data_IF_380836416344
#
_entry.id   IF_380836416344
#
_cell.length_a   1.000
_cell.length_b   1.000
_cell.length_c   1.000
_cell.angle_alpha   90.00
_cell.angle_beta   90.00
_cell.angle_gamma   90.00
#
_symmetry.space_group_name_H-M   'P 1'
#
loop_
_entity.id
_entity.type
_entity.pdbx_description
1 polymer ?
#
# COMPACT_ATOMS: atom_id res chain seq x y z
N UNK A 1 23.25 12.42 20.70
CA UNK A 1 22.21 12.16 19.43
C UNK A 1 21.39 10.55 18.70
N UNK A 2 20.05 11.07 19.23
CA UNK A 2 19.65 9.92 18.36
C UNK A 2 19.37 9.78 17.12
N UNK A 3 20.18 8.86 16.15
CA UNK A 3 20.34 8.77 14.93
C UNK A 3 19.06 9.00 14.47
N UNK A 4 18.81 9.33 12.79
CA UNK A 4 17.64 9.31 12.31
C UNK A 4 16.65 7.44 12.41
N UNK A 5 17.78 6.52 12.25
CA UNK A 5 17.80 5.17 12.40
C UNK A 5 16.97 4.27 13.99
N UNK A 6 16.99 5.61 15.04
CA UNK A 6 16.61 5.15 15.95
C UNK A 6 14.86 5.45 15.93
N UNK A 7 14.24 6.31 15.32
CA UNK A 7 13.33 7.36 14.84
C UNK A 7 12.50 6.33 13.75
N UNK A 8 13.32 5.33 13.20
CA UNK A 8 12.48 4.65 11.85
C UNK A 8 11.65 3.42 12.55
N UNK A 9 10.26 3.28 11.99
CA UNK A 9 9.58 2.41 12.30
C UNK A 9 10.07 0.94 12.71
N UNK A 10 10.57 0.40 11.72
CA UNK A 10 11.23 -0.47 11.31
C UNK A 10 12.68 -0.46 12.59
N UNK A 11 12.84 -1.58 13.69
CA UNK A 11 14.17 -1.94 14.00
C UNK A 11 15.21 -2.64 12.83
N UNK A 12 16.16 -1.50 12.49
CA UNK A 12 16.84 -2.18 11.64
C UNK A 12 18.36 -3.21 12.23
N UNK A 13 18.23 -3.53 13.47
CA UNK A 13 18.95 -4.43 14.31
C UNK A 13 18.41 -5.64 13.81
N UNK A 14 17.29 -6.24 13.74
CA UNK A 14 16.96 -7.19 13.69
C UNK A 14 16.86 -7.71 12.08
N UNK A 15 17.30 -8.79 10.89
CA UNK A 15 16.50 -9.12 10.01
C UNK A 15 14.67 -9.03 9.57
N UNK A 16 14.53 -8.16 8.66
CA UNK A 16 13.20 -8.18 8.32
C UNK A 16 12.52 -8.26 6.87
N UNK A 17 11.31 -8.23 6.45
CA UNK A 17 11.31 -8.24 5.00
C UNK A 17 11.45 -9.57 4.63
N UNK A 18 10.92 -10.09 3.28
CA UNK A 18 10.44 -10.86 2.45
C UNK A 18 11.90 -11.23 0.99
N UNK A 19 12.11 -11.87 0.34
CA UNK A 19 13.04 -11.98 -0.79
C UNK A 19 14.21 -11.21 -0.35
N UNK A 20 15.40 -10.65 -1.07
CA UNK A 20 16.50 -9.92 -1.32
C UNK A 20 16.44 -9.32 0.29
N UNK A 21 15.36 -8.49 0.45
CA UNK A 21 15.56 -7.23 1.83
C UNK A 21 15.92 -8.31 3.32
N UNK A 22 15.12 -9.46 3.03
CA UNK A 22 15.80 -10.34 4.40
C UNK A 22 17.09 -10.85 4.57
N UNK A 23 17.93 -10.90 3.41
CA UNK A 23 19.09 -11.23 3.46
C UNK A 23 20.24 -9.84 3.32
N UNK A 24 19.90 -8.28 3.41
CA UNK A 24 20.57 -7.51 3.90
C UNK A 24 21.01 -7.48 5.21
N UNK A 25 22.58 -7.11 4.72
CA UNK A 25 23.34 -7.14 6.09
C UNK A 25 23.23 -5.91 6.50
N UNK A 26 23.59 -6.26 7.93
CA UNK A 26 23.44 -4.68 9.22
C UNK A 26 24.03 -3.88 8.63
N UNK A 27 23.48 -2.84 8.99
CA UNK A 27 24.37 -1.08 8.45
C UNK A 27 25.38 -1.13 9.72
N UNK A 28 26.46 -0.76 9.08
CA UNK A 28 27.73 -0.44 9.69
C UNK A 28 27.97 1.23 10.31
N UNK A 29 28.53 1.60 10.90
CA UNK A 29 28.39 3.10 11.44
C UNK A 29 28.36 3.90 10.17
N UNK A 30 29.37 3.26 9.53
CA UNK A 30 30.16 4.38 8.31
C UNK A 30 28.73 4.49 7.49
N UNK A 31 28.21 3.60 6.85
CA UNK A 31 26.50 3.78 6.32
C UNK A 31 25.55 4.28 7.08
N UNK A 32 25.40 3.68 8.44
CA UNK A 32 24.22 4.78 9.44
C UNK A 32 24.47 6.38 9.09
N UNK A 33 25.59 6.70 8.91
CA UNK A 33 26.56 8.05 9.17
C UNK A 33 25.95 8.59 7.78
N UNK A 34 26.39 7.90 6.88
CA UNK A 34 25.92 8.45 5.53
C UNK A 34 24.70 8.72 5.01
N UNK A 35 23.63 7.86 5.76
CA UNK A 35 21.97 8.00 5.66
C UNK A 35 21.61 8.98 6.34
N UNK A 36 21.97 9.38 7.52
CA UNK A 36 21.64 9.97 7.89
C UNK A 36 22.17 11.58 7.37
N UNK A 37 23.06 11.62 6.63
CA UNK A 37 23.17 12.91 5.98
C UNK A 37 22.43 12.82 5.20
N UNK A 38 22.34 11.80 4.21
CA UNK A 38 21.48 11.56 3.01
C UNK A 38 20.10 12.10 3.32
N UNK A 39 19.15 11.84 4.25
CA UNK A 39 18.12 11.80 4.69
C UNK A 39 17.91 13.76 5.12
N UNK A 40 19.49 14.42 6.00
CA UNK A 40 19.36 15.77 6.22
C UNK A 40 19.08 16.63 5.18
N UNK A 41 20.23 16.21 3.69
CA UNK A 41 20.02 16.75 2.66
C UNK A 41 18.65 16.85 1.77
N UNK A 42 18.08 15.77 1.58
CA UNK A 42 16.55 15.54 0.88
C UNK A 42 15.84 16.17 1.76
N UNK A 43 15.72 16.36 3.27
CA UNK A 43 14.90 17.71 4.28
C UNK A 43 15.64 19.01 3.90
N UNK A 44 16.50 19.43 3.57
CA UNK A 44 16.81 20.55 2.80
C UNK A 44 16.43 20.80 1.49
N UNK A 45 16.63 19.64 0.42
CA UNK A 45 16.64 20.35 -0.70
C UNK A 45 14.68 20.40 -0.83
N UNK A 46 13.87 19.51 0.03
CA UNK A 46 12.58 20.14 0.25
C UNK A 46 12.08 21.20 0.65
N UNK A 47 12.85 22.04 1.01
CA UNK A 47 12.90 23.49 1.67
C UNK A 47 12.41 24.37 0.30
N UNK A 48 13.32 24.17 -0.84
CA UNK A 48 13.44 24.65 -2.05
C UNK A 48 11.96 24.78 -2.56
N UNK A 49 11.27 23.70 -2.62
CA UNK A 49 9.45 22.91 -3.03
C UNK A 49 8.60 23.87 -2.14
N UNK A 50 8.96 23.66 -0.75
CA UNK A 50 8.11 24.43 0.00
C UNK A 50 7.79 26.30 -0.59
N UNK A 51 9.17 26.54 -0.59
CA UNK A 51 9.16 28.05 -1.13
C UNK A 51 8.68 28.24 -2.37
N UNK A 52 8.74 27.38 -3.49
CA UNK A 52 8.24 27.15 -4.78
C UNK A 52 6.77 27.42 -4.42
N UNK A 53 5.94 26.37 -3.51
CA UNK A 53 4.44 26.18 -3.19
C UNK A 53 3.60 27.91 -2.31
N UNK A 54 4.75 28.22 -1.65
CA UNK A 54 4.38 29.27 -0.96
C UNK A 54 4.19 30.65 -2.25
N UNK A 55 5.20 30.64 -3.40
CA UNK A 55 5.29 31.61 -3.90
C UNK A 55 3.84 31.05 -5.04
N UNK A 56 3.18 29.89 -5.64
CA UNK A 56 2.32 29.24 -6.08
C UNK A 56 0.86 29.90 -5.44
N UNK A 57 0.89 29.77 -4.23
CA UNK A 57 -0.32 29.76 -3.49
C UNK A 57 -0.58 31.48 -3.23
N UNK A 58 0.91 32.19 -3.01
CA UNK A 58 0.92 33.93 -2.87
C UNK A 58 0.01 34.19 -4.38
N UNK A 59 0.88 33.67 -5.29
CA UNK A 59 0.16 34.39 -6.79
C UNK A 59 -0.89 34.31 -6.93
N UNK A 60 -1.53 33.15 -6.84
CA UNK A 60 -3.12 32.90 -6.98
C UNK A 60 -3.82 33.57 -6.09
N UNK A 61 -3.47 34.31 -5.11
CA UNK A 61 -4.40 35.07 -3.69
C UNK A 61 -3.88 36.46 -4.53
N UNK A 62 -3.05 36.75 -5.00
CA UNK A 62 -2.87 38.20 -5.68
C UNK A 62 -3.73 38.42 -6.76
N UNK A 63 -3.94 37.57 -7.86
CA UNK A 63 -4.99 37.46 -8.62
C UNK A 63 -6.22 37.34 -8.20
N UNK A 64 -6.78 36.79 -7.25
CA UNK A 64 -7.86 36.83 -6.92
C UNK A 64 -8.35 35.36 -7.37
N UNK A 65 -7.63 34.15 -7.92
CA UNK A 65 -8.03 33.07 -8.21
C UNK A 65 -8.11 31.96 -7.57
N UNK A 66 -7.65 32.20 -6.03
CA UNK A 66 -7.42 31.14 -5.22
C UNK A 66 -8.45 30.18 -4.91
N UNK A 67 -9.78 30.95 -4.18
CA UNK A 67 -11.07 30.69 -3.75
C UNK A 67 -12.06 30.08 -4.68
N UNK A 68 -11.51 29.76 -6.06
CA UNK A 68 -11.92 28.78 -6.93
C UNK A 68 -10.72 27.98 -7.94
N UNK A 69 -9.58 27.84 -7.00
CA UNK A 69 -8.40 26.72 -7.16
C UNK A 69 -8.89 25.61 -6.42
N UNK A 70 -8.92 24.22 -6.81
CA UNK A 70 -8.29 23.15 -6.48
C UNK A 70 -6.81 22.97 -6.16
N UNK A 71 -6.35 22.86 -5.00
CA UNK A 71 -4.49 21.99 -5.15
C UNK A 71 -4.86 21.23 -4.52
N UNK A 72 -3.75 20.06 -5.29
CA UNK A 72 -3.75 19.43 -4.94
C UNK A 72 -2.08 19.03 -4.58
N UNK A 73 -1.94 18.34 -3.37
CA UNK A 73 -0.14 18.18 -3.30
C UNK A 73 0.10 17.13 -2.85
N UNK A 74 0.94 16.38 -3.52
CA UNK A 74 1.48 14.66 -3.29
C UNK A 74 2.45 14.08 -4.57
N UNK A 75 3.12 13.30 -3.91
CA UNK A 75 4.39 12.29 -4.75
C UNK A 75 3.76 11.33 -5.76
N UNK A 76 4.52 10.96 -6.54
CA UNK A 76 4.74 9.82 -7.20
C UNK A 76 4.91 8.88 -6.26
N UNK A 77 5.90 8.35 -5.35
CA UNK A 77 5.88 7.25 -4.65
C UNK A 77 6.68 7.96 -3.13
N UNK A 78 6.62 7.20 -2.30
CA UNK A 78 7.71 7.32 -1.43
C UNK A 78 9.22 7.01 -1.41
N UNK A 79 9.92 7.16 -0.58
CA UNK A 79 11.44 6.80 -0.75
C UNK A 79 11.78 6.12 1.13
N UNK A 80 12.66 4.81 1.05
CA UNK A 80 13.36 4.27 2.44
C UNK A 80 14.53 5.37 2.29
N UNK A 81 15.24 5.26 3.23
CA UNK A 81 16.75 5.76 3.65
C UNK A 81 16.87 4.99 4.97
N UNK A 82 17.48 4.22 4.94
CA UNK A 82 18.12 2.92 5.95
C UNK A 82 16.57 1.89 6.99
N UNK A 83 15.38 2.22 6.58
CA UNK A 83 14.40 1.27 7.06
C UNK A 83 14.63 -0.22 6.29
N UNK A 84 14.34 -0.87 6.88
CA UNK A 84 14.36 -2.74 6.70
C UNK A 84 15.99 -3.11 5.91
N UNK A 85 17.13 -2.39 6.43
CA UNK A 85 18.60 -2.25 6.55
C UNK A 85 18.95 -1.85 5.05
N UNK A 86 17.79 -1.46 4.01
CA UNK A 86 18.01 -0.70 2.58
C UNK A 86 18.87 0.51 2.72
N UNK A 87 19.62 0.44 1.36
CA UNK A 87 19.90 1.94 1.44
C UNK A 87 19.15 3.08 0.89
N UNK A 88 19.40 4.32 0.05
CA UNK A 88 18.91 5.05 -0.57
C UNK A 88 17.84 4.64 -1.39
N UNK A 89 16.53 4.22 -1.52
CA UNK A 89 15.63 4.04 -2.79
C UNK A 89 14.63 3.59 -2.75
N UNK A 90 13.44 3.53 -3.48
CA UNK A 90 12.18 2.75 -3.95
C UNK A 90 11.51 1.91 -4.36
N UNK A 91 10.57 1.08 -4.60
CA UNK A 91 9.98 0.04 -5.47
C UNK A 91 9.87 -1.22 -4.32
N UNK A 92 9.85 -0.78 -3.39
CA UNK A 92 9.77 -2.18 -2.16
C UNK A 92 7.90 -1.95 -1.56
N UNK A 93 7.54 -2.97 -1.35
CA UNK A 93 5.81 -2.82 -0.58
C UNK A 93 5.71 -2.04 0.57
N UNK A 94 6.98 -1.19 1.06
CA UNK A 94 6.72 -0.84 2.91
C UNK A 94 6.57 0.36 2.74
N UNK A 95 6.15 0.75 3.80
CA UNK A 95 5.32 2.48 4.51
C UNK A 95 6.03 3.95 3.47
N UNK A 96 7.37 3.46 4.10
CA UNK A 96 7.82 4.65 3.50
C UNK A 96 8.22 4.93 1.70
N UNK A 97 8.22 3.97 1.00
CA UNK A 97 8.06 3.80 -0.13
C UNK A 97 6.38 3.75 -0.56
N UNK A 98 5.31 3.41 0.21
CA UNK A 98 4.01 3.32 -0.51
C UNK A 98 3.02 4.47 0.51
N UNK A 99 3.74 4.74 1.15
CA UNK A 99 2.46 5.82 1.50
C UNK A 99 3.03 7.08 1.76
N UNK A 100 2.67 7.84 0.40
CA UNK A 100 3.00 9.30 0.14
C UNK A 100 1.94 11.01 1.12
N UNK A 101 2.12 11.82 0.72
CA UNK A 101 1.54 12.77 1.37
C UNK A 101 -0.18 12.79 -0.11
N UNK A 102 -0.96 13.34 0.45
CA UNK A 102 -1.87 13.66 -0.53
C UNK A 102 -3.01 14.82 0.46
N UNK A 103 -2.69 16.15 0.30
CA UNK A 103 -3.09 17.34 1.09
C UNK A 103 -3.89 17.91 -0.40
N UNK A 104 -5.40 18.67 -0.06
CA UNK A 104 -6.20 18.91 -0.87
C UNK A 104 -6.74 20.32 -0.21
N UNK A 105 -6.70 21.53 -1.15
CA UNK A 105 -7.12 22.39 -0.63
C UNK A 105 -8.04 22.94 -1.55
N UNK A 106 -9.39 23.77 -1.45
CA UNK A 106 -10.20 24.24 -2.94
C UNK A 106 -11.45 24.75 -2.08
N UNK A 107 -12.41 25.26 -3.11
CA UNK A 107 -13.88 24.74 -2.98
C UNK A 107 -14.68 24.16 -2.17
N UNK A 108 -15.35 24.74 -1.05
CA UNK A 108 -15.64 23.20 -0.37
C UNK A 108 -14.92 22.01 0.64
N UNK A 109 -13.94 22.24 0.15
CA UNK A 109 -12.74 21.50 1.32
C UNK A 109 -12.45 22.31 2.94
N UNK A 110 -12.88 21.12 3.92
CA UNK A 110 -12.88 21.68 5.38
C UNK A 110 -11.32 21.80 5.42
N UNK A 111 -10.70 23.77 6.33
CA UNK A 111 -9.46 23.70 6.63
C UNK A 111 -9.23 23.24 7.97
N UNK A 112 -8.06 22.16 7.77
CA UNK A 112 -7.04 21.86 9.16
C UNK A 112 -8.06 20.34 9.30
N UNK A 113 -8.40 19.78 8.09
CA UNK A 113 -9.14 18.37 8.55
C UNK A 113 -8.39 17.17 8.00
N UNK A 114 -7.84 15.96 9.31
CA UNK A 114 -7.11 15.43 8.45
C UNK A 114 -8.01 13.76 8.45
N UNK A 115 -8.15 13.15 7.75
CA UNK A 115 -8.85 11.63 7.35
C UNK A 115 -8.09 10.45 7.64
N UNK A 116 -8.67 9.28 8.00
CA UNK A 116 -7.93 8.48 8.14
C UNK A 116 -8.32 6.87 7.11
N UNK A 117 -9.19 7.33 6.12
CA UNK A 117 -9.97 6.18 5.16
C UNK A 117 -8.95 6.10 4.26
N UNK A 118 -8.95 5.15 3.57
CA UNK A 118 -7.74 5.20 2.29
C UNK A 118 -8.29 5.84 0.95
N UNK A 119 -6.83 6.47 0.56
CA UNK A 119 -7.10 6.75 -0.77
C UNK A 119 -6.00 6.43 -1.70
N UNK A 120 -5.73 6.92 -2.48
CA UNK A 120 -4.84 5.62 -3.98
C UNK A 120 -4.84 6.87 -4.72
N UNK A 121 -3.14 6.86 -5.56
CA UNK A 121 -3.56 7.86 -6.63
C UNK A 121 -4.15 7.14 -8.05
N UNK A 122 -5.22 6.42 -7.81
CA UNK A 122 -6.23 5.82 -8.99
C UNK A 122 -7.58 6.33 -8.91
N UNK A 123 -7.90 7.31 -7.31
CA UNK A 123 -8.74 7.82 -6.79
C UNK A 123 -8.46 9.42 -7.96
N UNK A 124 -7.50 9.83 -7.95
CA UNK A 124 -7.15 11.09 -8.43
C UNK A 124 -8.35 11.37 -10.19
N UNK A 125 -7.72 10.55 -10.91
CA UNK A 125 -8.75 10.71 -12.45
C UNK A 125 -10.61 10.93 -11.40
N UNK A 126 -10.56 9.84 -11.00
CA UNK A 126 -11.99 9.77 -10.59
C UNK A 126 -12.77 11.48 -10.18
N UNK A 127 -11.74 11.59 -9.05
CA UNK A 127 -11.52 12.83 -8.76
C UNK A 127 -11.85 14.18 -9.67
N UNK A 128 -11.04 13.95 -10.25
CA UNK A 128 -10.93 15.61 -11.23
C UNK A 128 -12.36 15.31 -11.94
N UNK A 129 -12.27 14.23 -12.54
CA UNK A 129 -14.01 13.93 -12.76
C UNK A 129 -15.27 14.86 -12.28
N UNK A 130 -15.17 14.08 -11.43
CA UNK A 130 -16.47 14.54 -10.63
C UNK A 130 -16.43 15.83 -9.87
N UNK A 131 -14.91 16.66 -9.98
CA UNK A 131 -14.91 17.97 -10.03
C UNK A 131 -15.33 18.95 -10.81
N UNK A 132 -14.91 18.33 -11.89
CA UNK A 132 -15.55 19.12 -13.23
C UNK A 132 -16.87 18.79 -14.13
N UNK A 133 -17.54 18.23 -13.17
CA UNK A 133 -18.82 17.94 -13.81
C UNK A 133 -18.84 17.04 -14.56
N UNK A 134 -18.05 16.16 -14.67
CA UNK A 134 -17.95 15.05 -15.88
C UNK A 134 -18.33 13.93 -15.69
N UNK A 135 -19.56 12.77 -15.99
CA UNK A 135 -19.60 11.71 -15.83
C UNK A 135 -18.10 10.50 -14.97
N UNK A 136 -18.67 10.05 -14.16
CA UNK A 136 -17.71 8.69 -13.89
C UNK A 136 -17.37 7.90 -15.15
N UNK A 137 -16.15 7.13 -15.45
CA UNK A 137 -16.52 6.22 -16.22
C UNK A 137 -16.92 4.80 -15.74
N UNK A 138 -17.15 4.35 -16.07
CA UNK A 138 -17.45 2.46 -15.71
C UNK A 138 -16.45 1.80 -15.41
N UNK A 139 -14.90 2.27 -16.56
CA UNK A 139 -13.74 1.28 -16.56
C UNK A 139 -12.77 2.18 -15.26
N UNK A 140 -13.08 3.20 -14.53
CA UNK A 140 -12.19 3.78 -13.58
C UNK A 140 -12.02 2.37 -12.22
N UNK A 141 -10.77 2.03 -11.62
CA UNK A 141 -10.78 1.33 -10.64
C UNK A 141 -10.63 2.37 -8.83
N UNK A 142 -10.61 3.49 -9.03
CA UNK A 142 -10.67 4.39 -8.34
C UNK A 142 -11.71 4.76 -8.08
N UNK A 143 -12.43 5.62 -7.04
CA UNK A 143 -13.05 6.67 -6.48
C UNK A 143 -13.16 8.15 -6.31
N UNK A 144 -13.88 8.92 -6.57
CA UNK A 144 -14.13 10.46 -5.89
C UNK A 144 -13.13 10.47 -4.86
N UNK A 145 -12.67 10.88 -4.38
CA UNK A 145 -11.72 11.40 -2.89
C UNK A 145 -13.10 12.01 -2.68
N UNK A 146 -13.41 11.54 -1.41
CA UNK A 146 -14.53 12.51 -0.11
C UNK A 146 -14.15 14.17 -0.04
N UNK A 147 -14.55 14.86 -0.68
CA UNK A 147 -13.75 16.33 -0.78
C UNK A 147 -14.42 17.63 0.50
N UNK A 148 -15.99 17.16 0.53
CA UNK A 148 -16.63 17.87 1.09
C UNK A 148 -16.90 18.01 2.75
N UNK A 149 -17.51 18.32 3.98
CA UNK A 149 -17.71 18.09 5.27
C UNK A 149 -18.45 16.73 4.81
N UNK A 150 -19.96 16.67 4.23
CA UNK A 150 -20.84 15.48 4.64
C UNK A 150 -20.25 14.16 3.65
N UNK A 151 -18.90 14.58 2.63
CA UNK A 151 -19.01 13.31 1.95
C UNK A 151 -17.42 12.68 2.72
N UNK A 152 -16.97 13.65 3.71
CA UNK A 152 -15.89 12.92 4.20
C UNK A 152 -16.52 12.15 5.41
N UNK A 153 -17.58 12.78 6.19
CA UNK A 153 -18.60 12.01 7.30
C UNK A 153 -18.92 10.68 6.41
N UNK A 154 -19.42 10.63 5.33
CA UNK A 154 -19.60 9.41 4.50
C UNK A 154 -18.73 8.51 4.32
N UNK A 155 -17.40 8.80 4.11
CA UNK A 155 -16.69 7.93 3.67
C UNK A 155 -16.03 7.24 4.87
N UNK A 156 -16.23 7.96 6.16
CA UNK A 156 -15.75 7.68 7.28
C UNK A 156 -15.88 6.01 7.49
N UNK A 157 -16.84 5.32 7.20
CA UNK A 157 -17.67 4.11 7.24
C UNK A 157 -17.66 3.76 5.87
N UNK A 158 -17.17 3.82 4.54
CA UNK A 158 -17.45 3.23 3.82
C UNK A 158 -16.72 2.25 3.65
N UNK A 159 -17.01 1.27 3.28
CA UNK A 159 -15.89 -0.16 3.05
C UNK A 159 -15.35 0.00 2.23
N UNK A 160 -15.89 0.50 0.92
CA UNK A 160 -14.74 1.20 -0.15
C UNK A 160 -13.45 1.45 -0.11
N UNK A 161 -13.55 2.32 0.73
CA UNK A 161 -11.91 2.91 1.57
C UNK A 161 -11.24 1.98 2.65
N UNK A 162 -11.63 0.38 2.68
CA UNK A 162 -10.79 -0.22 3.64
C UNK A 162 -9.59 -0.71 3.24
N UNK A 163 -9.60 -0.46 1.77
CA UNK A 163 -8.13 -1.25 1.72
C UNK A 163 -7.21 -0.94 0.44
N UNK A 164 -5.82 -0.55 0.19
CA UNK A 164 -5.14 -0.38 -1.18
C UNK A 164 -4.52 -1.42 -1.59
N UNK A 165 -4.03 -1.89 -2.55
CA UNK A 165 -3.13 -2.50 -3.70
C UNK A 165 -2.04 -1.98 -4.05
N UNK A 166 -1.16 -2.54 -4.37
CA UNK A 166 0.20 -2.00 -3.94
C UNK A 166 1.26 -3.03 -5.15
N UNK A 167 1.71 -3.12 -6.19
CA UNK A 167 2.56 -4.16 -7.04
C UNK A 167 3.64 -3.43 -7.47
N UNK A 168 4.51 -4.24 -7.54
CA UNK A 168 5.60 -3.92 -8.40
C UNK A 168 6.49 -5.38 -9.26
N UNK A 169 6.92 -5.10 -10.65
CA UNK A 169 7.35 -6.12 -11.38
C UNK A 169 9.10 -5.45 -11.72
N UNK A 170 9.93 -6.82 -11.52
CA UNK A 170 11.44 -6.45 -11.74
C UNK A 170 12.60 -6.88 -11.02
N UNK A 171 12.79 -5.84 -11.01
CA UNK A 171 14.42 -5.19 -10.20
C UNK A 171 14.31 -4.10 -9.47
N UNK A 172 14.91 -4.29 -8.20
CA UNK A 172 14.59 -2.64 -7.57
C UNK A 172 16.03 -2.10 -7.83
N UNK A 173 16.56 -1.27 -8.68
CA UNK A 173 18.03 -0.22 -8.41
C UNK A 173 17.69 0.20 -6.64
N UNK A 174 18.98 0.41 -6.52
CA UNK A 174 19.48 0.94 -5.34
C UNK A 174 20.11 2.28 -6.04
N UNK A 175 19.60 3.70 -4.85
CA UNK A 175 20.23 4.44 -5.29
C UNK A 175 21.00 5.24 -4.24
N UNK A 176 21.61 6.37 -4.59
CA UNK A 176 22.64 7.18 -3.72
C UNK A 176 23.85 6.63 -4.27
N UNK A 177 24.48 7.66 -2.93
CA UNK A 177 26.49 6.76 -3.21
C UNK A 177 26.90 5.26 -2.76
N UNK A 178 26.16 5.09 -1.42
CA UNK A 178 26.32 3.79 -1.06
C UNK A 178 25.32 2.52 -1.61
N UNK A 179 24.64 2.60 -2.68
CA UNK A 179 23.82 1.90 -4.22
C UNK A 179 24.32 1.93 -4.87
N UNK A 180 25.79 2.31 -5.19
CA UNK A 180 26.42 1.94 -6.86
C UNK A 180 27.39 0.92 -6.31
N UNK A 181 28.34 0.21 -6.88
CA UNK A 181 29.07 -0.02 -7.25
C UNK A 181 30.85 0.39 -7.10
N UNK A 182 30.85 1.43 -7.60
CA UNK A 182 31.48 2.51 -7.45
C UNK A 182 31.20 4.00 -7.57
N UNK A 183 31.80 5.20 -6.98
CA UNK A 183 31.36 6.65 -7.61
C UNK A 183 30.77 6.81 -9.09
N UNK A 184 31.32 5.96 -9.83
CA UNK A 184 31.23 5.87 -11.34
C UNK A 184 30.56 4.56 -11.92
N UNK A 185 30.50 3.81 -10.92
CA UNK A 185 30.20 2.48 -11.76
C UNK A 185 28.46 2.12 -11.44
N UNK A 186 28.12 1.43 -11.90
CA UNK A 186 26.75 1.35 -12.23
C UNK A 186 25.67 1.05 -10.68
N UNK A 187 24.53 1.30 -10.45
CA UNK A 187 23.94 0.92 -9.81
C UNK A 187 23.56 -0.47 -9.01
N UNK A 188 23.69 -0.68 -7.55
CA UNK A 188 23.94 -2.30 -6.97
C UNK A 188 22.05 -2.31 -7.73
N UNK A 189 21.52 -3.72 -8.32
CA UNK A 189 20.71 -3.94 -8.48
C UNK A 189 20.24 -5.15 -8.24
N UNK A 190 18.73 -5.25 -7.27
CA UNK A 190 18.03 -6.42 -6.84
C UNK A 190 16.98 -6.92 -8.10
N UNK A 191 17.29 -8.62 -8.15
CA UNK A 191 16.51 -9.40 -8.39
C UNK A 191 15.71 -9.57 -7.62
N UNK A 192 14.36 -10.32 -8.49
CA UNK A 192 13.27 -11.21 -7.45
C UNK A 192 12.37 -9.56 -6.39
N UNK A 193 12.60 -8.32 -6.86
CA UNK A 193 11.47 -7.59 -6.33
C UNK A 193 10.15 -7.64 -7.17
N UNK A 194 9.37 -8.58 -7.64
CA UNK A 194 8.15 -8.55 -7.98
C UNK A 194 7.34 -9.25 -6.84
N UNK A 195 5.79 -8.32 -6.60
CA UNK A 195 5.54 -8.73 -5.36
C UNK A 195 4.08 -8.23 -6.06
N UNK A 196 2.93 -8.69 -5.13
CA UNK A 196 1.47 -8.12 -4.69
C UNK A 196 1.38 -7.90 -3.37
N UNK A 197 0.85 -6.80 -3.20
CA UNK A 197 0.76 -6.37 -1.71
C UNK A 197 -0.89 -5.49 -1.54
N UNK A 198 -1.01 -5.41 -0.22
CA UNK A 198 -2.04 -4.71 0.28
C UNK A 198 -1.73 -3.79 1.38
N UNK A 199 -2.60 -2.83 1.30
CA UNK A 199 -2.89 -2.12 2.86
C UNK A 199 -4.22 -2.42 3.23
N UNK A 200 -4.48 -2.85 4.47
CA UNK A 200 -6.26 -3.15 4.87
C UNK A 200 -6.46 -2.55 6.09
N UNK A 201 -7.27 -1.37 6.31
CA UNK A 201 -7.33 -0.60 7.52
C UNK A 201 -9.06 -0.42 7.72
N UNK A 202 -9.35 -0.93 9.33
CA UNK A 202 -10.63 -1.04 9.37
C UNK A 202 -10.44 -0.49 11.05
N UNK A 203 -11.66 -0.04 11.25
CA UNK A 203 -11.77 0.82 12.88
C UNK A 203 -10.44 0.07 13.64
N UNK A 204 -10.67 -0.87 13.60
CA UNK A 204 -9.54 -2.32 15.13
C UNK A 204 -8.72 -3.08 13.77
N UNK A 205 -8.46 -2.78 13.32
CA UNK A 205 -7.17 -3.02 12.45
C UNK A 205 -6.59 -2.23 11.48
N UNK A 206 -5.22 -2.34 11.61
CA UNK A 206 -4.35 -1.59 10.68
C UNK A 206 -3.36 -2.71 9.82
N UNK A 207 -3.25 -3.37 8.81
CA UNK A 207 -2.41 -3.97 8.26
C UNK A 207 -2.15 -3.87 6.92
N UNK A 208 -0.69 -4.59 7.04
CA UNK A 208 0.21 -5.13 5.38
C UNK A 208 0.11 -6.32 5.66
N UNK A 209 0.01 -6.51 4.23
CA UNK A 209 0.19 -8.00 3.49
C UNK A 209 0.92 -7.94 2.28
N UNK A 210 2.11 -8.71 2.13
CA UNK A 210 2.68 -8.63 0.79
C UNK A 210 2.83 -10.27 0.44
N UNK A 211 2.94 -10.76 -0.52
CA UNK A 211 3.24 -11.63 -1.68
C UNK A 211 4.61 -11.77 -3.03
N UNK A 212 5.78 -11.77 -2.24
CA UNK A 212 6.72 -12.05 -2.97
C UNK A 212 7.02 -13.52 -4.24
N UNK A 213 7.26 -13.00 -5.72
CA UNK A 213 7.60 -13.63 -6.40
C UNK A 213 8.49 -14.74 -5.81
N UNK A 214 9.22 -15.02 -4.74
CA UNK A 214 9.61 -16.33 -4.39
C UNK A 214 9.19 -16.88 -3.40
N UNK A 215 7.66 -16.76 -3.34
CA UNK A 215 6.44 -17.17 -2.52
C UNK A 215 6.67 -16.77 -0.79
N UNK A 216 7.36 -15.81 -0.76
CA UNK A 216 7.32 -15.25 0.73
C UNK A 216 6.55 -14.54 0.71
N UNK A 217 5.92 -14.48 1.83
CA UNK A 217 5.04 -13.83 2.84
C UNK A 217 5.03 -13.25 3.88
N UNK A 218 4.34 -11.72 3.53
CA UNK A 218 4.90 -11.10 5.04
C UNK A 218 3.37 -10.72 5.44
N UNK A 219 2.71 -10.43 6.88
CA UNK A 219 1.65 -9.96 7.63
C UNK A 219 2.40 -8.92 8.58
N UNK A 220 2.42 -7.96 8.53
CA UNK A 220 2.01 -6.86 9.42
C UNK A 220 1.17 -5.89 10.11
N UNK A 221 1.06 -5.94 11.38
CA UNK A 221 -0.24 -5.59 12.39
C UNK A 221 0.09 -3.68 12.43
N UNK A 222 1.03 -3.33 11.80
CA UNK A 222 1.87 -1.94 11.78
C UNK A 222 2.15 -1.54 13.03
N UNK A 223 2.83 -2.59 13.91
CA UNK A 223 3.32 -2.37 14.88
C UNK A 223 5.24 -2.70 14.85
N UNK A 224 5.58 -2.91 13.44
CA UNK A 224 6.33 -3.52 12.92
C UNK A 224 6.91 -4.85 12.85
N UNK A 225 6.14 -5.68 13.41
CA UNK A 225 6.57 -7.00 13.92
C UNK A 225 5.71 -7.84 12.27
N UNK A 226 6.82 -8.91 11.70
CA UNK A 226 6.53 -9.88 10.82
C UNK A 226 5.48 -10.50 11.47
N UNK A 227 4.15 -11.21 11.39
CA UNK A 227 3.48 -11.90 12.25
C UNK A 227 3.00 -12.91 11.37
N UNK A 228 3.26 -13.41 9.77
CA UNK A 228 3.03 -14.15 8.99
C UNK A 228 3.79 -15.83 9.97
N UNK A 229 5.55 -16.05 10.24
CA UNK A 229 5.29 -16.84 10.63
C UNK A 229 4.88 -17.57 11.90
N UNK A 230 4.31 -16.84 12.54
CA UNK A 230 3.66 -16.88 13.94
C UNK A 230 2.59 -17.53 14.20
N UNK A 231 2.39 -18.55 13.72
CA UNK A 231 1.04 -19.53 13.11
C UNK A 231 0.41 -19.75 14.35
N UNK A 232 0.51 -20.12 15.93
CA UNK A 232 0.75 -20.10 17.21
C UNK A 232 -0.69 -18.62 17.63
N UNK A 233 -0.26 -17.60 17.07
CA UNK A 233 -0.56 -16.51 17.41
C UNK A 233 -1.99 -16.05 16.78
N UNK A 234 -2.19 -15.17 17.44
CA UNK A 234 -3.88 -14.45 17.31
C UNK A 234 -4.10 -12.62 17.14
N UNK A 235 -4.90 -12.85 16.06
CA UNK A 235 -5.06 -10.99 15.81
C UNK A 235 -6.32 -11.10 15.34
N UNK A 236 -6.89 -9.74 15.73
CA UNK A 236 -8.86 -9.99 15.75
C UNK A 236 -9.61 -10.71 16.48
N UNK A 237 -9.12 -12.07 17.29
CA UNK A 237 -9.78 -13.02 18.46
C UNK A 237 -9.53 -14.36 16.85
N UNK A 238 -9.21 -13.91 16.18
CA UNK A 238 -8.81 -15.29 14.82
C UNK A 238 -7.27 -16.06 14.96
N UNK A 239 -7.08 -17.39 14.78
CA UNK A 239 -6.04 -18.05 14.67
C UNK A 239 -5.23 -17.21 13.26
N UNK A 240 -3.75 -16.46 13.22
CA UNK A 240 -3.01 -15.95 12.34
C UNK A 240 -3.40 -16.92 11.13
N UNK A 241 -3.36 -17.76 10.85
CA UNK A 241 -4.03 -19.08 9.61
C UNK A 241 -4.89 -18.35 8.77
N UNK A 242 -5.97 -18.34 9.74
CA UNK A 242 -7.56 -17.86 9.30
C UNK A 242 -7.62 -16.81 8.48
N UNK A 243 -7.11 -15.64 9.34
CA UNK A 243 -6.58 -14.30 8.59
C UNK A 243 -6.29 -14.25 7.49
N UNK A 244 -4.73 -15.00 7.36
CA UNK A 244 -3.87 -15.03 6.08
C UNK A 244 -4.95 -15.75 5.48
N UNK A 245 -5.73 -16.50 5.31
CA UNK A 245 -6.80 -17.29 4.00
C UNK A 245 -7.77 -15.99 3.57
N UNK A 246 -8.03 -15.02 4.03
CA UNK A 246 -8.54 -14.03 3.65
C UNK A 246 -7.89 -12.84 3.58
N UNK A 247 -6.76 -12.59 3.63
CA UNK A 247 -5.79 -11.52 3.07
C UNK A 247 -5.50 -12.01 1.53
N UNK A 248 -5.19 -13.48 1.44
CA UNK A 248 -5.01 -14.20 0.64
C UNK A 248 -5.92 -13.91 -0.62
N UNK A 249 -7.40 -14.56 0.11
CA UNK A 249 -8.45 -14.50 -0.93
C UNK A 249 -8.60 -12.93 -1.32
N UNK A 250 -8.76 -11.95 -0.96
CA UNK A 250 -9.07 -10.52 -0.98
C UNK A 250 -7.63 -9.98 -2.27
N UNK A 251 -6.19 -10.44 -1.58
CA UNK A 251 -5.13 -10.19 -2.43
C UNK A 251 -5.72 -11.00 -3.99
N UNK A 252 -5.74 -11.95 -4.02
CA UNK A 252 -6.06 -12.69 -5.23
C UNK A 252 -7.23 -11.87 -6.47
N UNK A 253 -7.96 -11.32 -5.53
CA UNK A 253 -9.10 -10.48 -6.33
C UNK A 253 -8.23 -9.20 -6.87
N UNK A 254 -7.54 -8.63 -5.57
CA UNK A 254 -6.77 -7.66 -6.33
C UNK A 254 -5.59 -7.38 -7.15
N UNK A 255 -5.09 -8.26 -7.30
CA UNK A 255 -4.23 -8.36 -7.64
C UNK A 255 -4.39 -8.18 -9.43
N UNK A 256 -5.55 -8.37 -9.71
CA UNK A 256 -5.67 -8.27 -11.38
C UNK A 256 -7.36 -7.80 -11.43
N UNK A 257 -8.29 -7.02 -10.01
CA UNK A 257 -9.32 -6.40 -10.71
C UNK A 257 -9.11 -5.15 -11.30
N UNK A 258 -10.33 -5.12 -12.00
CA UNK A 258 -10.71 -4.02 -12.60
C UNK A 258 -12.43 -3.31 -12.21
N UNK A 259 -11.93 -1.78 -12.42
CA UNK A 259 -13.25 -1.14 -12.39
C UNK A 259 -13.85 -1.57 -10.91
N UNK A 260 -15.13 -1.63 -10.93
CA UNK A 260 -15.43 -2.01 -9.22
C UNK A 260 -15.30 -2.83 -8.60
N UNK A 261 -14.53 -3.83 -9.46
CA UNK A 261 -13.37 -5.02 -8.52
C UNK A 261 -12.40 -4.19 -7.85
N UNK A 262 -11.70 -3.65 -7.88
CA UNK A 262 -10.53 -2.91 -7.26
C UNK A 262 -11.52 -2.32 -6.11
N UNK A 263 -12.48 -1.83 -6.16
CA UNK A 263 -13.35 -0.91 -5.19
C UNK A 263 -14.09 -1.56 -4.17
N UNK A 264 -14.60 -2.68 -4.74
CA UNK A 264 -15.49 -3.40 -3.82
C UNK A 264 -15.34 -5.12 -4.02
N UNK A 265 -13.65 -5.50 -3.79
CA UNK A 265 -13.39 -7.02 -3.96
C UNK A 265 -13.96 -7.48 -2.87
N UNK A 266 -14.69 -7.61 -1.85
CA UNK A 266 -15.52 -7.88 -0.74
C UNK A 266 -16.99 -8.90 -1.69
N UNK A 267 -17.59 -8.02 -2.61
CA UNK A 267 -18.70 -8.43 -3.55
C UNK A 267 -18.34 -9.39 -4.60
N UNK A 268 -17.22 -8.99 -4.70
CA UNK A 268 -16.47 -10.45 -5.96
C UNK A 268 -16.69 -11.77 -5.08
N UNK A 269 -15.76 -11.61 -3.94
CA UNK A 269 -16.05 -13.11 -3.00
C UNK A 269 -17.44 -13.48 -2.85
N UNK A 270 -18.19 -12.52 -2.00
CA UNK A 270 -19.49 -12.26 -1.18
C UNK A 270 -20.57 -11.65 -2.60
N UNK A 271 -20.95 -12.49 -3.51
CA UNK A 271 -21.64 -11.26 -4.42
C UNK A 271 -23.49 -11.23 -3.89
N UNK A 272 -23.70 -11.75 -2.79
CA UNK A 272 -24.93 -11.42 -1.70
C UNK A 272 -24.82 -10.48 -1.10
N UNK A 273 -23.56 -9.62 -0.64
CA UNK A 273 -23.89 -8.47 -0.03
C UNK A 273 -23.31 -8.65 1.28
N UNK A 274 -23.30 -9.55 2.12
CA UNK A 274 -23.37 -9.81 3.27
C UNK A 274 -22.02 -9.46 3.85
N UNK A 275 -20.56 -9.66 3.19
CA UNK A 275 -19.48 -8.99 3.71
C UNK A 275 -18.99 -8.40 2.47
N UNK A 276 -18.55 -7.09 3.47
CA UNK A 276 -18.15 -6.01 2.59
C UNK A 276 -16.62 -5.39 3.62
N UNK A 277 -16.25 -5.97 4.70
CA UNK A 277 -14.64 -5.95 5.03
C UNK A 277 -14.32 -6.95 5.49
N UNK A 278 -12.77 -7.28 6.21
CA UNK A 278 -12.61 -7.77 6.44
C UNK A 278 -12.98 -8.65 7.78
N UNK A 279 -13.43 -7.49 8.99
CA UNK A 279 -14.23 -7.50 9.59
C UNK A 279 -15.49 -9.04 9.98
N UNK A 280 -16.04 -8.69 8.74
CA UNK A 280 -17.21 -9.35 8.47
C UNK A 280 -16.90 -10.71 7.61
N UNK A 281 -15.89 -10.77 7.13
CA UNK A 281 -15.14 -11.58 6.61
C UNK A 281 -14.31 -13.24 7.77
N UNK A 282 -14.31 -12.03 8.86
CA UNK A 282 -13.71 -13.10 9.96
C UNK A 282 -14.87 -13.57 10.82
N UNK A 283 -16.16 -13.73 10.52
CA UNK A 283 -17.15 -14.52 11.01
C UNK A 283 -17.28 -16.23 10.49
N UNK A 284 -17.28 -17.05 11.63
CA UNK A 284 -16.64 -18.27 11.61
C UNK A 284 -17.32 -18.99 10.63
N UNK A 285 -18.72 -18.55 10.39
CA UNK A 285 -19.57 -19.90 8.87
C UNK A 285 -18.78 -19.82 7.71
N UNK A 286 -17.64 -18.68 7.19
CA UNK A 286 -16.98 -18.20 6.12
C UNK A 286 -15.54 -19.49 6.29
N UNK A 287 -14.92 -19.69 7.43
CA UNK A 287 -13.82 -20.57 7.39
C UNK A 287 -13.81 -21.52 6.77
N UNK A 288 -14.79 -22.16 6.17
CA UNK A 288 -14.17 -23.64 5.26
C UNK A 288 -14.51 -23.16 3.69
N UNK A 289 -15.03 -21.80 3.29
CA UNK A 289 -14.79 -21.07 2.26
C UNK A 289 -13.68 -20.42 2.40
N UNK A 290 -12.92 -20.15 3.07
CA UNK A 290 -11.88 -19.17 2.97
C UNK A 290 -10.82 -20.11 2.70
N UNK A 291 -10.43 -21.13 3.99
CA UNK A 291 -9.56 -22.33 3.85
C UNK A 291 -9.64 -23.04 2.53
N UNK A 292 -10.66 -22.73 1.75
CA UNK A 292 -10.84 -23.75 0.59
C UNK A 292 -9.77 -22.63 -0.78
N UNK A 293 -9.72 -21.47 -0.47
CA UNK A 293 -9.10 -20.56 -1.66
C UNK A 293 -8.47 -21.00 -1.84
N UNK A 294 -7.57 -21.16 -3.36
CA UNK A 294 -6.26 -21.20 -3.61
C UNK A 294 -5.75 -19.83 -3.05
N UNK A 295 -4.47 -20.33 -2.76
CA UNK A 295 -3.23 -19.81 -1.95
C UNK A 295 -2.74 -18.71 -3.03
N UNK A 296 -2.94 -17.25 -2.86
CA UNK A 296 -1.75 -16.49 -3.69
C UNK A 296 -0.64 -16.78 -3.71
N UNK A 297 0.13 -17.07 -5.17
CA UNK A 297 1.44 -17.44 -4.81
C UNK A 297 2.16 -17.13 -6.81
N UNK A 298 3.38 -17.24 -6.84
CA UNK A 298 3.83 -16.62 -8.25
C UNK A 298 4.17 -18.55 -8.68
N UNK A 299 4.48 -18.14 -10.09
CA UNK A 299 5.11 -19.38 -10.85
C UNK A 299 6.89 -19.08 -10.78
N UNK A 300 6.67 -17.97 -11.30
CA UNK A 300 8.10 -17.18 -11.81
C UNK A 300 8.07 -15.94 -11.10
N UNK A 301 9.37 -15.36 -11.10
CA UNK A 301 9.95 -14.20 -10.88
C UNK A 301 10.34 -12.93 -11.94
N UNK A 302 9.23 -12.84 -12.54
CA UNK A 302 9.36 -12.09 -13.89
C UNK A 302 9.92 -10.58 -14.10
N UNK A 303 10.28 -9.85 -15.28
CA UNK A 303 10.91 -8.85 -15.13
C UNK A 303 9.91 -7.93 -15.73
N UNK A 304 8.51 -8.60 -15.95
CA UNK A 304 7.11 -7.30 -15.96
C UNK A 304 5.55 -8.11 -15.95
N UNK A 305 4.80 -7.52 -15.80
CA UNK A 305 3.76 -8.33 -15.84
C UNK A 305 3.55 -8.87 -17.10
N UNK A 306 3.38 -10.33 -16.55
CA UNK A 306 2.91 -11.63 -17.05
C UNK A 306 2.05 -12.58 -16.04
N UNK A 307 0.52 -12.55 -16.82
CA UNK A 307 -0.51 -13.17 -15.78
C UNK A 307 -0.36 -14.57 -15.74
N UNK A 308 0.05 -15.56 -16.60
CA UNK A 308 0.95 -16.73 -16.48
C UNK A 308 1.88 -16.71 -15.58
N UNK A 309 2.81 -16.00 -15.32
CA UNK A 309 3.61 -16.09 -14.30
C UNK A 309 3.32 -16.00 -12.69
N UNK A 310 1.88 -15.09 -12.51
CA UNK A 310 1.36 -14.92 -11.57
C UNK A 310 0.67 -15.67 -10.57
N UNK A 311 1.02 -17.05 -10.66
CA UNK A 311 -0.08 -18.16 -10.34
C UNK A 311 -1.76 -17.78 -10.43
N UNK A 312 -2.30 -18.93 -9.56
CA UNK A 312 -4.00 -19.02 -9.37
C UNK A 312 -4.59 -17.59 -9.51
N UNK A 313 -5.01 -16.92 -10.75
CA UNK A 313 -5.63 -15.71 -11.35
C UNK A 313 -7.12 -16.11 -10.38
N UNK A 314 -8.17 -16.42 -9.73
CA UNK A 314 -9.30 -16.45 -10.18
C UNK A 314 -9.65 -17.30 -8.36
N UNK A 315 -10.62 -16.93 -8.04
CA UNK A 315 -10.88 -17.53 -6.20
C UNK A 315 -12.20 -18.34 -6.69
N UNK A 316 -12.66 -18.32 -5.71
CA UNK A 316 -13.82 -19.13 -5.48
C UNK A 316 -14.51 -18.07 -4.95
N UNK A 317 -15.94 -17.87 -5.43
CA UNK A 317 -17.14 -17.01 -5.07
C UNK A 317 -18.19 -17.89 -4.02
N UNK A 318 -18.29 -17.00 -2.59
CA UNK A 318 -19.25 -17.84 -2.16
C UNK A 318 -20.70 -17.88 -2.46
N UNK A 319 -20.77 -18.92 -2.19
CA UNK A 319 -22.74 -19.46 -2.69
C UNK A 319 -23.18 -20.16 -1.40
N UNK A 320 -24.70 -19.31 -1.27
CA UNK A 320 -24.96 -20.18 -0.20
C UNK A 320 -26.05 -21.51 0.22
N UNK A 321 -25.50 -22.37 -1.31
CA UNK A 321 -26.02 -23.70 -1.50
C UNK A 321 -24.89 -24.73 -1.96
N UNK A 322 -24.70 -25.35 -0.43
CA UNK A 322 -23.52 -26.63 -1.08
C UNK A 322 -23.19 -27.04 -0.12
N UNK A 323 -22.88 -28.47 0.59
CA UNK A 323 -22.30 -28.91 1.51
C UNK A 323 -20.40 -29.02 0.71
N UNK A 324 -19.84 -27.94 0.96
CA UNK A 324 -18.12 -27.27 0.61
C UNK A 324 -17.41 -28.32 0.81
N UNK A 325 -17.42 -29.48 1.55
CA UNK A 325 -16.58 -31.07 1.85
C UNK A 325 -16.61 -31.39 0.52
N UNK A 326 -17.68 -31.09 -0.56
CA UNK A 326 -17.45 -31.81 -2.10
C UNK A 326 -16.74 -31.01 -2.74
N UNK A 327 -15.62 -30.32 -2.78
CA UNK A 327 -15.07 -29.50 -3.63
C UNK A 327 -13.33 -29.76 -3.27
N UNK A 328 -13.07 -30.37 -2.05
CA UNK A 328 -11.72 -30.50 -1.32
C UNK A 328 -11.35 -31.50 -2.04
#
# INVERSE_FOLDING_TARGET
MDTFLTTTRSDARLPSGASWVLDLPQLNSSKITYLDQYYRRRVQSLQAVDDLVESVVVKLNDYGLLENTYIFYTSDNGYHVGQHRMVPGKGCPYEEDINVPMMVRGPQVPKGRTVNFVTSHTDVAATLFDLAGIPLRDDFDGLPMPLAASEIHDAEHDSRREHVSVEYWGTNLQEGDIGRVSPTGGGVVYGNNTYKAMRVIGDSYNLFYSVWCTNEHELYDMTMHNLFNNFKGKLLGRDIKQIISRLDAILLVLKSCKSSECTLPWQVLHPDKKVTSLSEALQQKYDAFYAAQPDISFAACELGYLPESEGPQEGYTYRRNGDWSLWA
#
